data_IF_590809468654
#
_entry.id   IF_590809468654
#
_cell.length_a   1.000
_cell.length_b   1.000
_cell.length_c   1.000
_cell.angle_alpha   90.00
_cell.angle_beta   90.00
_cell.angle_gamma   90.00
#
_symmetry.space_group_name_H-M   'P 1'
#
loop_
_entity.id
_entity.type
_entity.pdbx_description
1 polymer ?
#
# COMPACT_ATOMS: atom_id res chain seq x y z
N UNK A 1 -15.20 23.51 6.05
CA UNK A 1 -14.68 22.36 5.20
C UNK A 1 -15.06 22.83 3.94
N UNK A 2 -14.00 23.10 2.89
CA UNK A 2 -14.59 22.38 1.71
C UNK A 2 -14.53 20.73 1.26
N UNK A 3 -15.50 20.80 0.66
CA UNK A 3 -15.76 19.21 0.47
C UNK A 3 -14.40 18.74 -0.18
N UNK A 4 -13.78 18.93 -0.97
CA UNK A 4 -12.23 19.05 -1.15
C UNK A 4 -11.18 17.94 -0.18
N UNK A 5 -11.50 18.84 0.64
CA UNK A 5 -10.46 18.50 2.22
C UNK A 5 -11.18 17.54 2.63
N UNK A 6 -11.99 17.01 2.75
CA UNK A 6 -12.43 15.60 3.56
C UNK A 6 -12.29 14.64 2.37
N UNK A 7 -12.35 14.71 1.34
CA UNK A 7 -11.77 13.53 0.38
C UNK A 7 -10.28 13.44 0.09
N UNK A 8 -9.33 14.63 0.67
CA UNK A 8 -8.14 14.37 0.61
C UNK A 8 -7.83 13.67 2.08
N UNK A 9 -8.48 13.83 3.08
CA UNK A 9 -8.43 13.43 4.67
C UNK A 9 -8.92 12.06 3.99
N UNK A 10 -10.08 11.52 3.57
CA UNK A 10 -9.96 10.47 3.61
C UNK A 10 -9.00 9.24 3.10
N UNK A 11 -8.50 10.29 1.56
CA UNK A 11 -7.00 9.15 1.00
C UNK A 11 -6.11 8.97 1.62
N UNK A 12 -5.85 10.03 3.08
CA UNK A 12 -4.81 10.17 3.82
C UNK A 12 -4.88 8.81 4.58
N UNK A 13 -6.04 8.82 5.31
CA UNK A 13 -5.89 7.07 6.03
C UNK A 13 -5.93 5.89 4.95
N UNK A 14 -6.61 5.85 3.68
CA UNK A 14 -6.27 4.77 2.88
C UNK A 14 -6.53 5.51 1.89
N UNK A 15 -5.63 5.24 0.35
CA UNK A 15 -5.47 5.62 -1.08
C UNK A 15 -7.00 5.04 -1.47
N UNK A 16 -7.81 5.73 -2.17
CA UNK A 16 -9.07 5.71 -3.28
C UNK A 16 -10.03 5.88 -2.61
N UNK A 17 -10.67 5.53 -1.18
CA UNK A 17 -11.47 6.26 -0.39
C UNK A 17 -12.14 7.80 -1.15
N UNK A 18 -11.32 8.54 -0.76
CA UNK A 18 -11.64 9.94 -1.26
C UNK A 18 -12.34 9.59 -3.00
N UNK A 19 -11.44 9.03 -3.43
CA UNK A 19 -11.93 8.58 -4.71
C UNK A 19 -13.20 8.27 -5.62
N UNK A 20 -13.67 7.15 -4.38
CA UNK A 20 -14.76 6.45 -4.37
C UNK A 20 -16.09 7.67 -4.08
N UNK A 21 -16.01 7.87 -2.92
CA UNK A 21 -17.17 9.45 -2.75
C UNK A 21 -17.20 10.32 -3.55
N UNK A 22 -16.70 10.83 -4.51
CA UNK A 22 -16.37 11.43 -5.95
C UNK A 22 -16.86 10.68 -7.05
N UNK A 23 -17.78 9.85 -6.92
CA UNK A 23 -18.28 8.79 -7.91
C UNK A 23 -17.03 8.18 -8.96
N UNK A 24 -15.59 7.96 -8.80
CA UNK A 24 -14.94 7.19 -9.77
C UNK A 24 -14.66 5.95 -9.20
N UNK A 25 -15.82 5.25 -9.24
CA UNK A 25 -15.50 3.67 -8.63
C UNK A 25 -14.16 3.20 -9.30
N UNK A 26 -13.91 3.04 -10.43
CA UNK A 26 -12.86 2.53 -11.39
C UNK A 26 -11.82 2.55 -10.48
N UNK A 27 -11.40 4.00 -10.32
CA UNK A 27 -10.03 4.53 -10.11
C UNK A 27 -9.87 4.73 -8.43
N UNK A 28 -10.86 4.57 -8.04
CA UNK A 28 -10.69 4.10 -6.06
C UNK A 28 -10.22 2.55 -6.15
N UNK A 29 -10.93 2.02 -7.01
CA UNK A 29 -11.19 0.23 -6.75
C UNK A 29 -9.15 0.11 -7.25
N UNK A 30 -9.14 0.80 -8.40
CA UNK A 30 -7.65 0.11 -8.73
C UNK A 30 -6.54 0.73 -7.99
N UNK A 31 -6.90 2.06 -7.18
CA UNK A 31 -5.86 2.36 -6.08
C UNK A 31 -5.80 1.45 -4.91
N UNK A 32 -7.11 1.48 -4.33
CA UNK A 32 -7.50 0.44 -3.13
C UNK A 32 -6.60 -1.16 -3.68
N UNK A 33 -6.55 -1.75 -4.88
CA UNK A 33 -6.46 -2.77 -5.12
C UNK A 33 -4.99 -3.38 -4.59
N UNK A 34 -4.64 -1.70 -5.99
CA UNK A 34 -3.03 -2.00 -5.71
C UNK A 34 -2.36 -1.41 -4.52
N UNK A 35 -2.92 -0.84 -3.79
CA UNK A 35 -2.43 -0.58 -2.68
C UNK A 35 -1.89 -2.05 -1.56
N UNK A 36 -3.54 -2.39 -1.35
CA UNK A 36 -3.31 -3.95 -0.75
C UNK A 36 -2.51 -4.58 -1.38
N UNK A 37 -2.10 -5.18 -2.98
CA UNK A 37 -1.49 -5.68 -3.12
C UNK A 37 0.35 -5.43 -3.08
N UNK A 38 0.70 -4.31 -2.56
CA UNK A 38 1.86 -3.53 -2.82
C UNK A 38 2.03 -3.82 -1.11
N UNK A 39 0.68 -3.80 -0.36
CA UNK A 39 1.22 -3.94 1.45
C UNK A 39 0.99 -5.98 1.37
N UNK A 40 0.28 -6.16 1.31
CA UNK A 40 0.80 -8.11 0.99
C UNK A 40 2.14 -8.33 0.59
N UNK A 41 2.58 -7.49 -0.18
CA UNK A 41 4.02 -8.15 -1.12
C UNK A 41 5.28 -7.26 0.14
N UNK A 42 5.11 -6.30 0.42
CA UNK A 42 5.66 -5.69 2.08
C UNK A 42 5.60 -7.16 3.38
N UNK A 43 4.35 -6.95 3.57
CA UNK A 43 4.31 -7.67 4.44
C UNK A 43 5.02 -9.30 4.41
N UNK A 44 5.06 -9.93 3.14
CA UNK A 44 5.47 -11.00 2.19
C UNK A 44 7.00 -11.48 2.82
N UNK A 45 7.67 -9.74 2.13
CA UNK A 45 9.13 -9.80 2.49
C UNK A 45 9.37 -9.49 3.72
N UNK A 46 8.95 -9.50 4.76
CA UNK A 46 9.18 -9.37 6.00
C UNK A 46 9.16 -10.59 6.73
N UNK A 47 7.77 -11.17 6.68
CA UNK A 47 7.23 -12.12 6.78
C UNK A 47 7.66 -13.79 6.93
N UNK A 48 7.67 -13.74 5.19
CA UNK A 48 9.05 -14.85 4.90
C UNK A 48 10.13 -15.56 5.12
N UNK A 49 11.22 -14.53 5.42
CA UNK A 49 12.82 -14.74 6.36
C UNK A 49 12.14 -15.31 7.61
N UNK A 50 11.45 -14.23 8.55
CA UNK A 50 11.23 -14.67 9.85
C UNK A 50 10.30 -15.94 9.99
N UNK A 51 9.85 -16.59 9.08
CA UNK A 51 9.07 -17.98 9.14
C UNK A 51 10.23 -18.82 8.72
N UNK A 52 11.06 -18.97 8.10
CA UNK A 52 12.07 -19.70 7.63
C UNK A 52 12.50 -19.91 8.86
N UNK A 53 13.95 -18.79 9.39
CA UNK A 53 14.34 -18.77 10.30
C UNK A 53 13.67 -19.13 11.37
N UNK A 54 13.05 -19.01 12.06
CA UNK A 54 11.72 -19.91 13.17
C UNK A 54 11.84 -21.35 13.24
N UNK A 55 11.20 -21.89 11.50
CA UNK A 55 11.59 -23.14 11.22
C UNK A 55 12.71 -23.67 10.99
N UNK A 56 13.99 -23.20 10.42
CA UNK A 56 15.04 -23.96 10.58
C UNK A 56 15.58 -23.61 12.31
N UNK A 57 15.34 -22.70 12.99
CA UNK A 57 15.29 -22.77 14.67
C UNK A 57 15.15 -24.11 15.05
N UNK A 58 14.14 -24.21 14.73
CA UNK A 58 13.15 -25.26 15.53
C UNK A 58 13.19 -26.91 14.92
N UNK A 59 14.31 -26.95 13.59
CA UNK A 59 14.72 -28.51 13.27
C UNK A 59 15.80 -28.49 13.20
N UNK A 60 16.38 -27.89 14.10
CA UNK A 60 18.08 -27.67 14.19
C UNK A 60 19.09 -28.17 13.30
N UNK A 61 18.35 -27.44 11.51
CA UNK A 61 18.89 -27.65 10.72
C UNK A 61 19.88 -27.56 10.14
N UNK A 62 20.97 -27.04 11.17
CA UNK A 62 22.08 -26.64 10.52
C UNK A 62 22.65 -25.72 9.32
N UNK A 63 21.39 -25.30 9.39
CA UNK A 63 21.35 -24.13 7.41
C UNK A 63 21.46 -22.67 8.20
N UNK A 64 22.01 -21.86 7.61
CA UNK A 64 22.53 -20.62 7.89
C UNK A 64 21.06 -19.75 7.61
N UNK A 65 20.67 -19.11 8.69
CA UNK A 65 19.89 -18.11 8.49
C UNK A 65 19.38 -17.33 7.50
N UNK A 66 18.25 -17.04 6.68
CA UNK A 66 17.75 -16.18 5.76
C UNK A 66 17.97 -14.71 6.20
N UNK A 67 18.42 -13.87 5.50
CA UNK A 67 18.33 -12.60 5.40
C UNK A 67 17.48 -11.89 4.58
N UNK A 68 16.78 -11.21 5.33
CA UNK A 68 15.68 -10.34 4.95
C UNK A 68 16.40 -9.53 3.73
N UNK A 69 15.64 -9.83 2.26
CA UNK A 69 15.87 -8.90 1.31
C UNK A 69 15.35 -7.16 1.39
N UNK A 70 16.20 -6.30 1.62
CA UNK A 70 16.15 -5.01 2.04
C UNK A 70 15.64 -4.38 0.84
N UNK A 71 16.17 -4.66 -0.32
CA UNK A 71 15.46 -4.10 -1.58
C UNK A 71 14.35 -4.72 -2.20
N UNK A 72 13.77 -5.68 -2.14
CA UNK A 72 12.47 -5.78 -2.49
C UNK A 72 11.41 -5.41 -1.43
N UNK A 73 11.53 -4.85 -0.24
CA UNK A 73 11.12 -4.57 0.62
C UNK A 73 11.23 -2.80 0.91
N UNK A 74 12.11 -2.13 -0.04
CA UNK A 74 12.26 -0.94 -0.12
C UNK A 74 11.55 -0.64 -1.16
N UNK A 75 11.39 -1.59 -2.67
CA UNK A 75 10.83 -1.40 -3.62
C UNK A 75 8.78 -1.80 -3.15
N UNK A 76 8.62 -2.79 -2.86
CA UNK A 76 7.04 -2.36 -2.29
C UNK A 76 6.83 -1.60 -1.08
N UNK A 77 7.50 -0.99 -0.41
CA UNK A 77 7.46 -0.02 0.38
C UNK A 77 7.07 1.51 -0.87
N UNK A 78 8.05 1.50 -1.58
CA UNK A 78 7.98 2.42 -2.53
C UNK A 78 6.70 2.79 -3.31
N UNK A 79 6.42 1.85 -4.09
CA UNK A 79 5.24 1.46 -4.93
C UNK A 79 3.94 1.72 -3.85
N UNK A 80 4.18 1.57 -2.67
CA UNK A 80 2.16 1.51 -1.99
C UNK A 80 2.91 2.82 -2.03
N UNK A 81 3.50 3.69 -1.75
CA UNK A 81 3.74 5.17 -1.24
C UNK A 81 3.31 5.80 -2.30
N UNK A 82 3.71 5.42 -3.80
CA UNK A 82 3.85 6.00 -4.79
C UNK A 82 1.72 5.78 -5.04
N UNK A 83 1.29 5.01 -4.89
CA UNK A 83 -0.16 4.93 -4.84
C UNK A 83 -0.28 5.76 -4.26
N UNK A 84 -0.48 5.73 -2.90
CA UNK A 84 -0.60 7.17 -1.78
C UNK A 84 -0.51 8.52 -2.35
N UNK A 85 0.53 9.11 -2.89
CA UNK A 85 0.65 9.99 -3.07
C UNK A 85 0.02 10.39 -4.68
N UNK A 86 -0.13 9.67 -5.65
CA UNK A 86 -1.27 8.96 -7.11
C UNK A 86 -2.60 9.47 -6.32
N UNK A 87 -2.75 8.81 -5.65
CA UNK A 87 -4.46 8.46 -4.78
C UNK A 87 -4.73 10.40 -4.47
N UNK A 88 -3.98 11.03 -3.94
CA UNK A 88 -3.73 12.14 -3.36
C UNK A 88 -3.94 12.97 -4.24
N UNK A 89 -3.04 13.20 -5.29
CA UNK A 89 -3.07 13.38 -6.70
C UNK A 89 -3.93 14.08 -7.42
N UNK A 90 -4.57 12.44 -7.55
CA UNK A 90 -6.04 12.67 -8.37
C UNK A 90 -7.35 13.43 -8.28
N UNK A 91 -6.96 13.36 -6.65
CA UNK A 91 -8.17 14.33 -5.92
C UNK A 91 -7.90 15.96 -6.30
N UNK A 92 -6.28 16.61 -6.13
CA UNK A 92 -6.63 17.35 -6.43
C UNK A 92 -6.49 18.15 -7.92
N UNK A 93 -6.07 17.54 -9.01
CA UNK A 93 -6.32 17.68 -10.07
C UNK A 93 -7.16 17.72 -10.60
N UNK A 94 -7.96 16.73 -10.26
CA UNK A 94 -9.92 16.17 -11.13
C UNK A 94 -10.58 16.79 -9.81
N UNK A 95 -10.66 18.20 -10.00
CA UNK A 95 -12.02 19.03 -9.08
C UNK A 95 -12.84 17.83 -9.18
N UNK A 96 -13.61 18.07 -7.92
CA UNK A 96 -15.21 17.55 -7.51
C UNK A 96 -15.90 18.22 -8.93
N UNK A 97 -16.82 17.29 -9.59
CA UNK A 97 -17.70 17.47 -10.63
C UNK A 97 -19.13 18.23 -9.55
N UNK A 98 -18.96 19.28 -9.55
CA UNK A 98 -20.22 20.18 -8.96
C UNK A 98 -20.00 21.55 -8.18
N UNK A 99 -19.14 22.42 -8.51
CA UNK A 99 -18.88 23.38 -8.37
C UNK A 99 -18.89 24.29 -9.68
#
# INVERSE_FOLDING_TARGET
MKKQNIYIMMNLFFPGIGQLMLRRWIRGSLQIIGCLAAFIWLIWEVVSPLYINIATLLLDSGVSLVKPDIYRIIISFFICLLIWIWSILDIVIFKTPGN
#
